data_IF_068551288095
#
_entry.id   IF_068551288095
#
_cell.length_a   1.000
_cell.length_b   1.000
_cell.length_c   1.000
_cell.angle_alpha   90.00
_cell.angle_beta   90.00
_cell.angle_gamma   90.00
#
_symmetry.space_group_name_H-M   'P 1'
#
loop_
_entity.id
_entity.type
_entity.pdbx_description
1 polymer ?
#
# COMPACT_ATOMS: atom_id res chain seq x y z
N UNK A 1 3.65 -10.95 23.86
CA UNK A 1 3.43 -9.48 23.86
C UNK A 1 2.77 -9.18 22.80
N UNK A 2 1.54 -8.56 22.57
CA UNK A 2 1.55 -8.71 21.14
C UNK A 2 1.70 -7.42 20.56
N UNK A 3 2.42 -7.24 19.51
CA UNK A 3 3.06 -7.17 18.47
C UNK A 3 1.99 -5.43 17.81
N UNK A 4 0.47 -5.65 18.31
CA UNK A 4 -0.23 -4.83 18.02
C UNK A 4 -0.22 -3.25 18.21
N UNK A 5 0.44 -3.48 19.62
CA UNK A 5 1.09 -1.40 19.95
C UNK A 5 1.95 -0.83 19.52
N UNK A 6 3.04 -1.69 18.86
CA UNK A 6 4.20 -1.04 18.86
C UNK A 6 4.97 -0.91 17.65
N UNK A 7 4.17 -0.76 16.24
CA UNK A 7 4.24 -0.81 14.86
C UNK A 7 4.08 0.73 13.83
N UNK A 8 5.35 1.59 14.12
CA UNK A 8 4.91 2.96 13.29
C UNK A 8 6.16 2.96 12.90
N UNK A 9 6.18 3.65 11.65
CA UNK A 9 7.60 4.54 11.25
C UNK A 9 7.70 5.32 12.20
N UNK A 10 8.91 6.15 12.22
CA UNK A 10 9.32 7.25 13.41
C UNK A 10 9.02 8.53 12.81
N UNK A 11 8.07 8.95 13.52
CA UNK A 11 6.91 10.27 13.07
C UNK A 11 8.17 11.22 13.16
N UNK A 12 7.46 12.14 12.24
CA UNK A 12 7.90 13.62 12.09
C UNK A 12 8.75 14.23 13.34
N UNK A 13 9.37 15.74 13.09
CA UNK A 13 9.94 16.15 13.93
C UNK A 13 11.64 16.48 14.10
N UNK A 14 12.46 14.97 13.65
CA UNK A 14 14.03 15.02 13.87
C UNK A 14 14.16 15.00 12.47
N UNK A 15 15.53 14.74 12.42
CA UNK A 15 16.77 14.35 11.36
C UNK A 15 16.40 13.18 10.48
N UNK A 16 16.15 11.94 11.77
CA UNK A 16 16.10 10.27 11.83
C UNK A 16 14.80 9.96 11.43
N UNK A 17 13.75 11.02 10.91
CA UNK A 17 12.51 10.65 10.87
C UNK A 17 12.06 10.09 9.38
N UNK A 18 11.24 9.42 9.39
CA UNK A 18 10.82 8.11 8.26
C UNK A 18 10.19 9.27 6.89
N UNK A 19 9.92 10.67 7.10
CA UNK A 19 9.58 11.12 6.07
C UNK A 19 10.94 11.83 5.59
N UNK A 20 11.98 12.09 6.11
CA UNK A 20 13.08 12.43 5.55
C UNK A 20 14.10 11.19 5.31
N UNK A 21 13.85 9.69 5.47
CA UNK A 21 14.66 8.64 5.09
C UNK A 21 14.07 7.50 4.09
N UNK A 22 13.15 8.11 3.55
CA UNK A 22 12.05 7.06 2.73
C UNK A 22 12.39 7.16 1.10
N UNK A 23 13.55 7.86 1.11
CA UNK A 23 14.20 8.20 -0.52
C UNK A 23 14.03 6.49 -1.49
N UNK A 24 14.40 5.23 -1.36
CA UNK A 24 14.26 4.10 -1.11
C UNK A 24 13.05 3.77 -1.03
N UNK A 25 12.03 3.54 -0.49
CA UNK A 25 10.84 3.62 -0.68
C UNK A 25 10.08 4.55 -1.90
N UNK A 26 10.64 5.50 -2.15
CA UNK A 26 10.00 6.20 -3.03
C UNK A 26 10.36 5.95 -4.58
N UNK A 27 11.90 5.58 -4.95
CA UNK A 27 12.08 4.63 -6.26
C UNK A 27 11.16 3.01 -6.21
N UNK A 28 11.30 2.93 -5.53
CA UNK A 28 10.08 1.79 -5.75
C UNK A 28 9.08 2.22 -5.96
N UNK A 29 8.28 3.30 -5.47
CA UNK A 29 6.77 3.16 -5.67
C UNK A 29 6.98 4.10 -7.26
N UNK A 30 7.85 4.51 -7.54
CA UNK A 30 8.48 5.08 -9.17
C UNK A 30 8.79 4.25 -10.18
N UNK A 31 9.69 3.09 -9.56
CA UNK A 31 10.20 2.13 -10.68
C UNK A 31 8.67 0.90 -11.21
N UNK A 32 7.61 0.39 -9.95
CA UNK A 32 6.15 0.26 -9.66
C UNK A 32 5.74 0.89 -10.82
N UNK A 33 5.48 2.47 -10.84
CA UNK A 33 5.04 3.17 -11.91
C UNK A 33 4.01 2.62 -12.97
N UNK A 34 4.65 2.12 -13.74
CA UNK A 34 4.32 1.52 -15.06
C UNK A 34 3.09 0.56 -14.83
N UNK A 35 3.14 -0.39 -14.07
CA UNK A 35 2.24 -1.71 -13.44
C UNK A 35 1.03 -0.81 -12.32
N UNK A 36 0.76 0.20 -11.92
CA UNK A 36 0.09 0.96 -11.38
C UNK A 36 -1.09 1.45 -12.55
N UNK A 37 -0.22 2.45 -13.57
CA UNK A 37 -0.61 2.96 -14.20
C UNK A 37 -1.31 1.99 -15.40
N UNK A 38 -0.84 0.55 -15.58
CA UNK A 38 -1.62 -0.81 -16.28
C UNK A 38 -2.60 -0.79 -15.39
N UNK A 39 -2.63 -1.15 -14.30
CA UNK A 39 -3.69 -1.81 -13.59
C UNK A 39 -4.88 -0.55 -13.08
N UNK A 40 -4.32 0.30 -13.24
CA UNK A 40 -5.20 1.16 -12.48
C UNK A 40 -6.54 1.44 -14.08
N UNK A 41 -5.55 1.98 -15.70
CA UNK A 41 -6.06 1.83 -16.45
C UNK A 41 -6.84 1.01 -16.60
N UNK A 42 -6.92 -0.62 -16.80
CA UNK A 42 -7.50 -1.42 -16.49
C UNK A 42 -9.06 -1.53 -15.87
N UNK A 43 -8.58 -1.33 -14.66
CA UNK A 43 -9.78 -1.42 -13.69
C UNK A 43 -10.95 0.12 -14.05
N UNK A 44 -10.62 0.53 -14.46
CA UNK A 44 -11.35 1.99 -15.01
C UNK A 44 -11.86 1.89 -16.23
N UNK A 45 -11.56 1.54 -16.99
CA UNK A 45 -12.02 1.06 -18.17
C UNK A 45 -13.26 -0.50 -17.69
N UNK A 46 -12.82 -1.38 -17.07
CA UNK A 46 -14.19 -2.15 -16.96
C UNK A 46 -15.00 -2.13 -15.88
N UNK A 47 -14.48 -0.90 -15.24
CA UNK A 47 -15.98 -0.50 -13.93
C UNK A 47 -16.24 0.74 -14.41
N UNK A 48 -15.68 2.07 -14.83
CA UNK A 48 -16.10 3.48 -15.52
C UNK A 48 -17.23 3.82 -14.60
N UNK A 49 -16.47 4.31 -13.23
CA UNK A 49 -17.29 4.38 -12.20
C UNK A 49 -17.64 5.70 -11.55
N UNK A 50 -18.84 6.66 -11.10
CA UNK A 50 -18.96 7.60 -11.35
C UNK A 50 -18.22 8.47 -9.92
N UNK A 51 -18.28 7.71 -8.45
CA UNK A 51 -17.14 7.96 -7.71
C UNK A 51 -16.15 6.33 -7.52
N UNK A 52 -14.98 7.03 -8.08
CA UNK A 52 -14.08 6.04 -7.48
C UNK A 52 -12.92 6.03 -6.52
N UNK A 53 -13.50 4.63 -5.41
CA UNK A 53 -12.79 4.66 -4.22
C UNK A 53 -11.59 4.25 -4.14
N UNK A 54 -10.21 4.51 -3.92
CA UNK A 54 -8.93 4.13 -4.03
C UNK A 54 -8.54 4.16 -2.45
N UNK A 55 -8.07 3.39 -1.92
CA UNK A 55 -7.32 2.83 -0.70
C UNK A 55 -5.84 2.53 -0.97
N UNK A 56 -4.95 3.28 -0.19
CA UNK A 56 -3.50 2.94 0.09
C UNK A 56 -3.35 2.17 1.49
N UNK A 57 -2.92 1.19 1.67
CA UNK A 57 -2.46 0.08 2.67
C UNK A 57 -1.44 0.38 3.41
N UNK A 58 -1.24 0.88 4.69
CA UNK A 58 0.41 1.10 5.37
C UNK A 58 0.86 2.22 5.01
N UNK A 59 0.08 3.65 4.56
CA UNK A 59 0.53 4.85 3.55
C UNK A 59 1.85 5.13 4.63
N UNK A 60 1.93 4.55 5.95
CA UNK A 60 2.89 5.76 6.68
C UNK A 60 2.57 7.28 7.49
N UNK A 61 3.54 8.13 7.21
CA UNK A 61 3.63 9.48 7.38
C UNK A 61 4.72 10.15 6.20
N UNK A 62 4.69 11.20 5.51
CA UNK A 62 5.68 11.62 4.75
C UNK A 62 5.86 12.22 3.72
N UNK A 63 6.47 12.62 2.66
CA UNK A 63 6.69 12.91 1.17
C UNK A 63 5.66 11.72 0.51
N UNK A 64 5.98 10.32 0.41
CA UNK A 64 5.65 9.84 0.04
C UNK A 64 3.87 8.77 0.23
N UNK A 65 3.55 9.86 0.84
CA UNK A 65 1.82 9.03 1.08
C UNK A 65 1.09 8.98 -0.09
N UNK A 66 1.80 10.39 -0.74
CA UNK A 66 0.46 10.98 -1.61
C UNK A 66 1.04 10.24 -3.42
N UNK A 67 2.22 9.30 -3.28
CA UNK A 67 2.35 8.97 -4.90
C UNK A 67 1.70 8.28 -5.81
N UNK A 68 1.67 7.12 -5.05
CA UNK A 68 0.91 6.19 -5.77
C UNK A 68 -0.41 7.00 -6.11
N UNK A 69 -1.13 7.27 -5.16
CA UNK A 69 -2.73 8.32 -5.31
C UNK A 69 -2.04 9.34 -6.76
N UNK A 70 -1.32 10.48 -6.86
CA UNK A 70 -0.81 11.01 -7.73
C UNK A 70 -0.66 10.02 -9.35
N UNK A 71 -0.46 9.22 -8.84
CA UNK A 71 -0.30 8.60 -10.66
C UNK A 71 -1.31 7.57 -10.79
N UNK A 72 -2.58 7.16 -9.84
CA UNK A 72 -3.49 6.68 -9.73
C UNK A 72 -4.70 7.99 -10.72
N UNK A 73 -4.90 9.19 -9.45
CA UNK A 73 -5.56 10.16 -10.36
C UNK A 73 -4.73 10.81 -11.44
N UNK A 74 -3.51 11.11 -12.05
CA UNK A 74 -3.12 11.39 -13.12
C UNK A 74 -3.07 10.62 -14.32
N UNK A 75 -3.66 9.29 -14.32
CA UNK A 75 -3.52 8.52 -15.14
C UNK A 75 -4.76 7.91 -15.52
N UNK A 76 -6.24 8.06 -14.51
CA UNK A 76 -8.02 8.35 -14.51
C UNK A 76 -8.04 9.31 -15.76
N UNK A 77 -7.44 10.77 -15.08
CA UNK A 77 -7.60 12.10 -15.54
C UNK A 77 -6.85 11.97 -17.49
N UNK A 78 -6.18 11.41 -17.39
CA UNK A 78 -5.48 11.83 -18.93
C UNK A 78 -6.17 10.56 -19.87
N UNK A 79 -6.68 9.14 -19.07
CA UNK A 79 -7.85 8.51 -19.95
C UNK A 79 -9.12 9.46 -20.42
N UNK A 80 -9.29 10.00 -19.24
CA UNK A 80 -10.42 10.94 -19.55
C UNK A 80 -10.59 12.33 -20.45
N UNK A 81 -9.35 12.64 -20.54
CA UNK A 81 -9.16 13.78 -21.72
C UNK A 81 -8.73 12.95 -23.03
N UNK A 82 -8.13 12.18 -23.45
CA UNK A 82 -8.04 10.98 -24.72
C UNK A 82 -9.31 10.84 -25.10
N UNK A 83 -9.85 10.21 -24.11
CA UNK A 83 -11.46 9.45 -24.73
C UNK A 83 -12.39 10.14 -24.60
N UNK A 84 -12.70 11.73 -23.97
CA UNK A 84 -13.47 12.92 -23.67
C UNK A 84 -14.57 12.26 -23.01
N UNK A 85 -14.46 11.07 -21.46
CA UNK A 85 -14.59 10.93 -20.89
C UNK A 85 -14.80 11.82 -19.99
N UNK A 86 -16.12 11.70 -19.09
CA UNK A 86 -16.63 12.60 -17.96
C UNK A 86 -15.38 11.51 -16.90
N UNK A 87 -14.87 12.78 -15.92
CA UNK A 87 -14.03 12.50 -14.98
C UNK A 87 -14.79 12.04 -14.02
N UNK A 88 -14.87 11.46 -12.96
CA UNK A 88 -14.93 10.71 -11.82
C UNK A 88 -14.52 11.59 -10.96
N UNK A 89 -15.42 11.76 -9.46
CA UNK A 89 -15.02 11.89 -8.47
C UNK A 89 -13.88 10.40 -7.99
N UNK A 90 -13.15 11.17 -7.13
CA UNK A 90 -12.32 9.85 -6.21
C UNK A 90 -12.27 10.14 -5.08
N UNK A 91 -12.48 9.27 -4.20
CA UNK A 91 -12.68 8.99 -2.88
C UNK A 91 -11.32 8.29 -2.55
N UNK A 92 -10.19 8.68 -1.83
CA UNK A 92 -9.14 7.91 -1.45
C UNK A 92 -9.10 7.95 0.03
N UNK A 93 -8.55 6.29 0.45
CA UNK A 93 -8.85 6.34 1.90
C UNK A 93 -7.30 6.17 2.19
N UNK A 94 -6.80 6.89 3.08
CA UNK A 94 -5.43 6.67 3.40
C UNK A 94 -5.19 5.74 4.86
N UNK A 95 -4.97 4.12 4.63
CA UNK A 95 -4.78 3.31 5.84
C UNK A 95 -3.51 3.19 6.60
N UNK A 96 -3.18 3.29 7.81
CA UNK A 96 -1.82 2.66 8.28
C UNK A 96 -2.89 2.18 9.68
N UNK A 97 -1.86 1.98 10.90
CA UNK A 97 -2.11 1.59 12.35
C UNK A 97 -2.50 3.02 12.77
N UNK A 98 -3.52 3.08 13.99
CA UNK A 98 -3.96 3.63 14.89
C UNK A 98 -2.58 4.95 15.51
N UNK A 99 -1.67 4.48 15.54
CA UNK A 99 -0.22 5.28 16.07
C UNK A 99 0.67 6.00 14.77
N UNK A 100 0.01 5.98 13.75
CA UNK A 100 0.81 6.57 12.69
C UNK A 100 0.48 7.81 12.94
N UNK A 101 1.22 8.67 12.51
CA UNK A 101 1.40 10.25 12.23
C UNK A 101 0.24 10.98 11.04
N UNK A 102 -1.46 10.71 11.57
CA UNK A 102 -1.90 11.49 10.56
C UNK A 102 -2.53 12.38 10.46
N UNK A 103 -1.85 13.41 11.92
CA UNK A 103 -1.61 14.81 11.87
C UNK A 103 -1.00 15.30 11.04
N UNK A 104 0.46 15.01 10.71
CA UNK A 104 1.11 15.08 9.71
C UNK A 104 0.88 15.12 8.26
N UNK A 105 0.07 13.65 7.73
CA UNK A 105 -0.61 13.28 6.68
C UNK A 105 -1.29 14.67 6.35
N UNK A 106 -2.42 14.77 7.20
CA UNK A 106 -3.76 15.98 6.91
C UNK A 106 -3.24 17.17 6.78
N UNK A 107 -2.51 17.44 8.08
CA UNK A 107 -1.35 18.87 7.55
C UNK A 107 -0.83 19.24 6.57
N UNK A 108 -0.28 17.84 5.05
CA UNK A 108 0.18 18.10 4.14
C UNK A 108 -1.28 17.88 3.09
N UNK A 109 -2.35 17.88 3.36
CA UNK A 109 -3.30 17.45 2.33
C UNK A 109 -3.58 19.20 1.52
N UNK A 110 -3.33 20.03 2.04
CA UNK A 110 -3.55 21.28 1.42
C UNK A 110 -2.56 21.31 0.40
N UNK A 111 -1.42 21.22 0.89
CA UNK A 111 -0.18 21.59 -0.76
C UNK A 111 -0.16 20.28 -1.59
N UNK A 112 -1.15 19.47 -1.28
CA UNK A 112 -0.99 17.62 -2.07
C UNK A 112 -2.16 18.61 -3.11
N UNK A 113 -2.99 19.21 -2.32
CA UNK A 113 -4.33 19.80 -3.83
C UNK A 113 -3.81 20.64 -4.57
N UNK A 114 -2.98 21.89 -3.63
CA UNK A 114 -2.33 22.95 -4.20
C UNK A 114 -1.44 22.23 -5.96
N UNK A 115 -0.68 21.03 -5.19
CA UNK A 115 -0.16 20.75 -6.19
C UNK A 115 -1.04 20.36 -7.95
N UNK A 116 -1.84 19.49 -6.66
CA UNK A 116 -2.60 18.79 -8.38
C UNK A 116 -3.59 19.92 -8.78
N UNK A 117 -3.91 21.21 -8.40
CA UNK A 117 -4.65 22.30 -9.26
C UNK A 117 -3.51 22.64 -10.02
N UNK A 118 -2.32 23.24 -9.58
CA UNK A 118 -1.20 23.69 -10.52
C UNK A 118 -0.89 22.92 -11.61
N UNK A 119 -0.47 21.94 -11.63
CA UNK A 119 0.08 21.17 -12.52
C UNK A 119 -1.02 20.10 -13.73
N UNK A 120 -2.36 20.13 -12.57
CA UNK A 120 -3.42 19.53 -13.67
C UNK A 120 -4.74 20.19 -13.95
N UNK A 121 -5.25 21.43 -13.21
CA UNK A 121 -6.17 21.73 -13.16
C UNK A 121 -7.17 21.98 -12.07
N UNK A 122 -7.50 22.81 -11.88
CA UNK A 122 -9.31 22.93 -11.05
C UNK A 122 -9.63 21.80 -10.86
N UNK A 123 -10.16 21.41 -12.11
CA UNK A 123 -10.99 20.03 -12.44
C UNK A 123 -10.74 18.85 -11.39
N UNK A 124 -9.87 18.07 -11.71
CA UNK A 124 -9.16 17.48 -10.75
C UNK A 124 -9.38 17.69 -9.22
N UNK A 125 -8.93 18.18 -9.23
CA UNK A 125 -8.77 18.35 -7.84
C UNK A 125 -9.83 18.59 -6.73
N UNK A 126 -10.85 19.50 -7.55
CA UNK A 126 -12.18 19.94 -7.02
C UNK A 126 -12.95 18.46 -6.45
N UNK A 127 -12.72 17.17 -7.53
CA UNK A 127 -13.00 15.63 -7.36
C UNK A 127 -12.27 14.96 -6.62
N UNK A 128 -11.46 15.47 -5.78
CA UNK A 128 -10.25 14.32 -5.30
C UNK A 128 -10.80 14.70 -3.66
N UNK A 129 -11.18 13.37 -3.15
CA UNK A 129 -11.60 14.08 -1.39
C UNK A 129 -11.07 12.58 -0.44
N UNK A 130 -10.07 13.24 -0.04
CA UNK A 130 -8.92 11.80 1.03
C UNK A 130 -9.25 12.39 2.38
N UNK A 131 -9.42 11.02 3.46
CA UNK A 131 -9.66 10.93 4.31
C UNK A 131 -8.42 9.46 4.64
N UNK A 132 -8.78 9.76 6.30
CA UNK A 132 -7.64 8.47 6.96
C UNK A 132 -8.49 7.37 7.30
N UNK A 133 -8.22 6.29 7.46
CA UNK A 133 -8.96 5.05 8.12
C UNK A 133 -7.60 4.10 8.82
N UNK A 134 -8.10 4.33 10.33
CA UNK A 134 -6.82 3.62 11.29
C UNK A 134 -7.35 2.35 11.34
N UNK A 135 -6.38 1.57 11.70
CA UNK A 135 -6.67 0.03 11.61
C UNK A 135 -5.61 -0.61 11.39
N UNK A 136 -5.35 -1.64 11.34
CA UNK A 136 -4.83 -2.95 10.99
C UNK A 136 -5.51 -3.36 9.91
N UNK A 137 -4.68 -3.69 8.83
CA UNK A 137 -5.39 -4.33 7.50
C UNK A 137 -5.15 -5.76 7.40
N UNK A 138 -4.71 -6.64 8.58
CA UNK A 138 -5.40 -7.44 9.09
C UNK A 138 -6.63 -7.75 9.79
N UNK A 139 -7.66 -6.66 9.68
CA UNK A 139 -8.94 -7.09 9.79
C UNK A 139 -9.81 -6.09 8.94
N UNK A 140 -10.92 -6.47 8.43
CA UNK A 140 -11.87 -6.10 7.83
C UNK A 140 -11.44 -4.01 8.25
N UNK A 141 -11.53 -3.24 7.32
CA UNK A 141 -11.27 -1.90 7.19
C UNK A 141 -12.60 -0.76 6.35
N UNK A 142 -12.80 -2.05 5.42
CA UNK A 142 -14.21 -1.15 4.51
C UNK A 142 -15.25 -1.98 4.36
N UNK A 143 -16.51 -1.37 3.84
CA UNK A 143 -17.59 -1.85 3.70
C UNK A 143 -17.07 -3.02 2.67
N UNK A 144 -17.96 -4.09 2.61
CA UNK A 144 -18.30 -5.31 1.33
C UNK A 144 -18.13 -4.64 0.02
N UNK A 145 -17.38 -4.70 -0.66
CA UNK A 145 -17.53 -4.39 -2.72
C UNK A 145 -17.51 -2.94 -3.08
N UNK A 146 -17.12 -1.95 -1.77
CA UNK A 146 -16.63 -0.92 -1.42
C UNK A 146 -15.46 -0.07 -2.51
N UNK A 147 -14.77 -0.71 -2.47
CA UNK A 147 -12.77 -0.46 -3.09
C UNK A 147 -13.04 -0.94 -4.56
N UNK A 148 -13.11 0.46 -5.51
CA UNK A 148 -12.20 -0.01 -6.94
C UNK A 148 -10.79 -0.26 -7.07
N UNK A 149 -10.23 0.70 -6.51
CA UNK A 149 -8.95 0.04 -6.15
C UNK A 149 -7.52 0.21 -5.04
N UNK A 150 -7.05 -0.84 -5.12
CA UNK A 150 -6.14 -1.01 -3.62
C UNK A 150 -4.47 -0.91 -3.91
N UNK A 151 -3.76 -0.01 -3.04
CA UNK A 151 -2.49 0.12 -3.39
C UNK A 151 -1.69 -0.38 -1.69
N UNK A 152 -0.90 -1.32 -2.09
CA UNK A 152 -0.26 -0.95 -0.81
C UNK A 152 1.29 -1.41 -1.03
N UNK A 153 2.52 -0.77 -0.82
CA UNK A 153 3.77 -0.18 -0.87
C UNK A 153 4.66 -0.92 0.70
N UNK A 154 5.23 -1.17 0.64
CA UNK A 154 6.28 -1.88 2.20
C UNK A 154 5.03 -2.10 3.43
N UNK A 155 4.03 -2.31 3.00
CA UNK A 155 3.02 -2.53 4.48
C UNK A 155 3.33 -4.02 4.62
N UNK A 156 3.07 -4.81 3.54
CA UNK A 156 2.58 -6.14 3.53
C UNK A 156 3.53 -7.15 4.46
N UNK A 157 5.16 -6.88 4.68
CA UNK A 157 5.67 -7.81 5.01
C UNK A 157 5.66 -7.61 6.45
N UNK A 158 5.13 -6.68 6.96
CA UNK A 158 5.66 -6.69 8.35
C UNK A 158 3.68 -7.35 8.96
N UNK A 159 4.39 -8.65 10.17
CA UNK A 159 3.36 -9.68 10.06
C UNK A 159 2.58 -9.01 11.33
N UNK A 160 1.17 -9.65 11.39
CA UNK A 160 0.55 -9.14 12.57
C UNK A 160 1.19 -9.92 14.28
N UNK A 161 1.98 -10.87 14.63
CA UNK A 161 2.60 -10.98 15.67
C UNK A 161 4.25 -11.51 15.39
N UNK A 162 5.07 -11.42 16.60
CA UNK A 162 6.50 -12.26 16.28
C UNK A 162 5.61 -14.00 16.22
N UNK A 163 6.50 -14.76 14.98
CA UNK A 163 6.03 -16.11 15.23
C UNK A 163 6.60 -16.54 16.77
N UNK A 164 5.86 -18.14 16.31
CA UNK A 164 5.85 -18.56 17.89
C UNK A 164 6.82 -20.03 17.11
N UNK A 165 7.91 -20.26 18.57
CA UNK A 165 8.94 -20.71 18.12
C UNK A 165 10.62 -20.72 17.39
N UNK A 166 10.62 -19.40 18.19
CA UNK A 166 11.99 -18.41 17.72
C UNK A 166 13.27 -18.68 19.04
N UNK A 167 12.69 -19.18 19.95
CA UNK A 167 14.16 -19.89 21.17
C UNK A 167 15.45 -20.46 20.55
N UNK A 168 15.45 -20.64 19.40
CA UNK A 168 16.48 -21.08 19.21
C UNK A 168 17.12 -20.16 17.92
N UNK A 169 16.42 -18.90 17.61
CA UNK A 169 17.07 -17.49 16.91
C UNK A 169 18.36 -16.78 17.62
N UNK A 170 18.69 -17.86 18.44
CA UNK A 170 20.40 -16.86 19.48
C UNK A 170 21.08 -16.02 18.50
N UNK A 171 20.83 -14.83 18.90
CA UNK A 171 21.66 -13.42 18.36
C UNK A 171 20.95 -13.11 16.87
N UNK A 172 19.70 -13.21 16.78
CA UNK A 172 19.21 -12.81 15.76
C UNK A 172 17.77 -12.30 16.06
N UNK A 173 17.54 -10.96 15.54
CA UNK A 173 16.31 -10.54 16.06
C UNK A 173 15.36 -10.61 14.52
N UNK A 174 15.41 -11.70 13.79
CA UNK A 174 14.91 -11.79 12.77
C UNK A 174 15.46 -12.95 11.89
N UNK A 175 14.86 -13.75 10.86
CA UNK A 175 15.69 -14.27 9.69
C UNK A 175 17.12 -13.99 9.39
N UNK A 176 18.03 -14.88 9.69
CA UNK A 176 19.36 -14.45 9.42
C UNK A 176 20.06 -15.92 8.82
N UNK A 177 21.60 -15.50 8.36
CA UNK A 177 21.68 -16.93 7.48
C UNK A 177 22.29 -17.85 8.62
N UNK A 178 22.72 -17.53 9.68
CA UNK A 178 22.60 -18.52 10.89
C UNK A 178 21.66 -19.02 11.81
N UNK A 179 20.29 -18.22 11.47
CA UNK A 179 19.37 -18.64 11.88
C UNK A 179 18.98 -20.30 11.44
N UNK A 180 18.19 -20.96 12.32
CA UNK A 180 17.97 -22.35 12.29
C UNK A 180 16.79 -22.37 11.17
N UNK A 181 16.34 -23.48 10.49
CA UNK A 181 15.83 -24.03 9.68
C UNK A 181 14.06 -23.87 10.40
N UNK A 182 13.97 -23.98 11.24
CA UNK A 182 12.65 -24.13 12.17
C UNK A 182 12.03 -22.41 11.89
N UNK A 183 13.73 -21.72 12.41
CA UNK A 183 12.89 -20.31 12.12
C UNK A 183 12.49 -19.61 11.20
N UNK A 184 12.89 -20.05 9.95
CA UNK A 184 12.39 -20.08 8.58
C UNK A 184 11.33 -20.29 8.16
N UNK A 185 11.07 -21.35 9.06
CA UNK A 185 9.43 -22.35 8.98
C UNK A 185 8.11 -21.43 9.86
N UNK A 186 9.08 -21.00 10.65
CA UNK A 186 7.75 -20.16 11.69
C UNK A 186 7.19 -18.92 11.03
N UNK A 187 8.62 -18.05 10.75
CA UNK A 187 7.60 -16.89 9.54
C UNK A 187 7.21 -17.09 8.41
N UNK A 188 7.45 -18.28 7.95
CA UNK A 188 6.53 -18.50 6.46
C UNK A 188 5.13 -18.62 6.65
N UNK A 189 4.97 -19.93 7.86
CA UNK A 189 4.16 -20.42 8.27
C UNK A 189 3.16 -18.83 8.81
N UNK A 190 3.78 -17.72 9.63
CA UNK A 190 2.80 -17.02 10.06
C UNK A 190 2.70 -16.08 9.06
N UNK A 191 3.67 -15.76 7.86
CA UNK A 191 3.62 -14.97 7.11
C UNK A 191 2.29 -15.18 5.76
N UNK A 192 2.18 -16.48 5.91
CA UNK A 192 1.51 -17.59 5.08
C UNK A 192 -0.35 -17.53 5.61
N UNK A 193 -0.08 -17.38 6.81
CA UNK A 193 -1.63 -17.39 7.59
C UNK A 193 -2.33 -15.86 7.68
N UNK A 194 -0.99 -14.34 8.10
CA UNK A 194 -1.23 -12.91 7.70
C UNK A 194 -1.70 -12.89 6.11
N UNK A 195 -1.33 -13.22 5.44
CA UNK A 195 -1.32 -12.84 3.67
C UNK A 195 -2.57 -13.49 2.98
N UNK A 196 -2.92 -14.94 3.74
CA UNK A 196 -4.30 -15.54 3.38
C UNK A 196 -5.14 -14.62 3.57
N UNK A 197 -5.07 -14.20 5.04
CA UNK A 197 -5.95 -13.43 5.88
C UNK A 197 -6.29 -12.30 5.17
N UNK A 198 -5.22 -11.33 5.03
CA UNK A 198 -5.11 -10.12 4.32
C UNK A 198 -5.92 -10.07 2.68
N UNK A 199 -6.00 -11.18 2.05
CA UNK A 199 -6.23 -11.29 0.89
C UNK A 199 -7.73 -11.84 0.72
N UNK A 200 -7.87 -12.69 1.67
CA UNK A 200 -9.46 -13.06 1.88
C UNK A 200 -10.29 -11.38 2.38
N UNK A 201 -9.76 -10.93 3.53
CA UNK A 201 -10.66 -9.62 3.89
C UNK A 201 -10.83 -8.54 2.66
N UNK A 202 -9.44 -8.27 2.06
CA UNK A 202 -9.71 -7.69 0.61
C UNK A 202 -10.51 -7.96 -0.36
N UNK A 203 -10.31 -9.23 -0.49
CA UNK A 203 -11.51 -9.93 -1.79
C UNK A 203 -13.10 -9.44 -1.04
N UNK A 204 -13.43 -9.54 -0.10
CA UNK A 204 -14.72 -8.84 0.22
C UNK A 204 -15.01 -7.72 0.24
N UNK A 205 -13.91 -6.74 0.17
CA UNK A 205 -13.78 -4.92 0.36
C UNK A 205 -13.75 -4.73 -1.42
N UNK A 206 -12.93 -5.69 -2.03
CA UNK A 206 -12.68 -4.69 -3.29
C UNK A 206 -14.35 -5.54 -4.22
N UNK A 207 -14.62 -4.80 -4.85
CA UNK A 207 -15.76 -4.83 -5.60
C UNK A 207 -15.64 -5.33 -7.17
N UNK A 208 -16.12 -6.47 -8.02
CA UNK A 208 -16.31 -7.12 -8.78
C UNK A 208 -15.30 -5.94 -9.64
N UNK A 209 -14.37 -6.52 -10.76
CA UNK A 209 -13.34 -5.67 -11.27
C UNK A 209 -12.55 -5.16 -11.00
N UNK A 210 -12.48 -4.80 -9.24
CA UNK A 210 -11.33 -4.03 -8.95
C UNK A 210 -9.88 -4.79 -9.18
N UNK A 211 -9.13 -3.64 -8.46
CA UNK A 211 -7.53 -4.16 -8.70
C UNK A 211 -7.52 -4.16 -7.69
N UNK A 212 -5.90 -4.56 -7.28
CA UNK A 212 -4.90 -4.61 -6.16
C UNK A 212 -3.57 -4.61 -6.29
N UNK A 213 -2.73 -3.66 -6.34
CA UNK A 213 -1.35 -3.80 -6.64
C UNK A 213 -0.34 -3.69 -4.94
N UNK A 214 0.20 -4.79 -4.88
CA UNK A 214 1.08 -4.82 -3.67
C UNK A 214 2.68 -4.75 -3.95
N UNK A 215 2.87 -4.15 -3.24
CA UNK A 215 4.61 -4.56 -3.41
C UNK A 215 5.27 -4.83 -2.00
N UNK A 216 6.44 -5.62 -1.91
CA UNK A 216 6.74 -6.07 -0.64
C UNK A 216 8.21 -6.41 -1.01
N UNK A 217 9.10 -6.33 0.49
CA UNK A 217 10.22 -7.36 0.80
C UNK A 217 10.12 -8.66 0.24
N UNK A 218 10.85 -8.64 -0.56
CA UNK A 218 11.38 -10.69 -0.89
C UNK A 218 12.71 -10.95 -1.20
N UNK A 219 12.85 -12.33 -1.28
CA UNK A 219 14.40 -12.44 -1.49
C UNK A 219 13.93 -13.54 -2.72
N UNK A 220 15.57 -13.30 -3.26
CA UNK A 220 15.08 -15.16 -4.33
C UNK A 220 16.26 -15.71 -4.17
N UNK A 221 16.55 -17.12 -4.06
CA UNK A 221 16.95 -18.57 -3.80
C UNK A 221 18.35 -18.45 -4.46
N UNK A 222 18.41 -17.51 -5.25
CA UNK A 222 19.54 -18.05 -6.08
C UNK A 222 21.15 -17.74 -5.63
N UNK A 223 20.93 -16.49 -4.71
CA UNK A 223 21.97 -16.29 -3.44
C UNK A 223 21.77 -16.33 -2.32
N UNK A 224 22.79 -16.90 -1.67
CA UNK A 224 23.03 -17.79 0.17
C UNK A 224 23.42 -16.00 0.59
N UNK A 225 22.25 -15.33 1.21
CA UNK A 225 22.48 -14.06 1.81
C UNK A 225 23.22 -13.08 0.94
N UNK A 226 22.17 -12.14 0.57
CA UNK A 226 22.55 -10.91 -0.22
C UNK A 226 21.02 -10.12 -0.83
N UNK A 227 20.75 -9.07 0.20
CA UNK A 227 19.35 -8.19 -0.33
C UNK A 227 19.50 -7.86 -1.56
N UNK A 228 19.43 -8.79 -2.57
CA UNK A 228 18.57 -8.99 -3.80
C UNK A 228 17.10 -8.73 -3.70
N UNK A 229 16.26 -7.87 -3.02
CA UNK A 229 14.81 -7.51 -3.59
C UNK A 229 14.88 -7.28 -4.79
N UNK A 230 13.84 -8.74 -5.23
CA UNK A 230 13.20 -8.00 -6.58
C UNK A 230 11.31 -8.19 -6.07
N UNK A 231 11.19 -6.93 -6.38
CA UNK A 231 9.71 -7.13 -6.25
C UNK A 231 9.06 -7.94 -7.10
N UNK A 232 8.44 -8.69 -6.11
CA UNK A 232 7.60 -10.44 -6.70
C UNK A 232 6.46 -9.68 -6.73
N UNK A 233 5.93 -9.65 -8.01
CA UNK A 233 4.61 -8.96 -8.71
C UNK A 233 3.39 -10.26 -9.06
N UNK A 234 2.63 -9.47 -8.20
CA UNK A 234 1.36 -10.42 -7.95
C UNK A 234 -0.05 -9.74 -8.38
N UNK A 235 0.41 -9.60 -9.90
CA UNK A 235 -1.63 -9.16 -9.77
C UNK A 235 -2.89 -9.90 -9.93
N UNK A 236 -3.28 -10.17 -8.85
CA UNK A 236 -4.29 -10.52 -8.30
C UNK A 236 -5.64 -10.81 -9.03
N UNK A 237 -5.82 -10.75 -10.24
CA UNK A 237 -7.36 -10.76 -11.12
C UNK A 237 -8.33 -12.34 -10.48
N UNK A 238 -9.33 -11.53 -9.77
CA UNK A 238 -10.07 -12.40 -9.98
C UNK A 238 -10.59 -13.05 -11.09
N UNK A 239 -10.77 -15.00 -11.56
CA UNK A 239 -11.23 -15.36 -12.66
C UNK A 239 -12.68 -15.33 -11.98
N UNK A 240 -14.02 -15.21 -12.69
CA UNK A 240 -15.37 -15.06 -11.87
C UNK A 240 -15.14 -16.91 -12.07
N UNK A 241 -16.16 -17.23 -10.73
CA UNK A 241 -16.79 -18.52 -10.75
C UNK A 241 -18.21 -18.50 -11.32
#
# INVERSE_FOLDING_TARGET
MDAKMILRMNAADHEISYANNSSFQKQVILKIRPIIEESITDAFKKIAPVCMKVADLGCSSGPNVFLAIWHILDTVHGICQQEQLKLPEFEVLLNDLPENDFNFVFKSIPGFYERLKKERGDMLQERCFIGGVAGSFYHRLFPTKSLHFVHSSYGIHWLSKVPVGLEDNKGNVYMARSSPPSVFKAYADQFQKDFTNFLSLRSEEIMPQGCMVLTCVGSSTRSRCGFIQRSSLHTLQRRNS
#
